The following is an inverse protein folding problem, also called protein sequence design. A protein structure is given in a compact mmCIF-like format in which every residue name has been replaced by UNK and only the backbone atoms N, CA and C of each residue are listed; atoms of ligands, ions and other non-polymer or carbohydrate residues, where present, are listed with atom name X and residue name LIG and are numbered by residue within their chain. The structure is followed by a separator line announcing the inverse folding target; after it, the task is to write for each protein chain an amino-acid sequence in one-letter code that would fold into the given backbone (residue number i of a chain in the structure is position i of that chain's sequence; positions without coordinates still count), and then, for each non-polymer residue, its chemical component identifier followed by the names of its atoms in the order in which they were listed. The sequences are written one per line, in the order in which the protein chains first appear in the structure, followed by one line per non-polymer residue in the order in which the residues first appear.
data_IF_273265454064
#
_entry.id   IF_273265454064
#
_cell.length_a   1.000
_cell.length_b   1.000
_cell.length_c   1.000
_cell.angle_alpha   90.00
_cell.angle_beta   90.00
_cell.angle_gamma   90.00
#
_symmetry.space_group_name_H-M   'P 1'
#
loop_
_entity.id
_entity.type
_entity.pdbx_description
1 polymer ?
#
# COMPACT_ATOMS: atom_id res chain seq x y z
N UNK A 1 19.63 -6.64 -3.05
CA UNK A 1 18.74 -5.68 -2.50
C UNK A 1 18.17 -6.11 -0.81
N UNK A 2 17.23 -6.56 -0.24
CA UNK A 2 15.80 -6.22 0.30
C UNK A 2 17.42 -6.50 1.93
N UNK A 3 18.25 -8.14 1.81
CA UNK A 3 18.84 -8.20 3.12
C UNK A 3 19.58 -7.16 3.44
N UNK A 4 20.38 -6.44 2.37
CA UNK A 4 21.28 -5.32 2.66
C UNK A 4 20.22 -4.00 3.06
N UNK A 5 19.26 -3.61 2.44
CA UNK A 5 18.53 -2.68 3.45
C UNK A 5 17.88 -2.72 4.72
N UNK A 6 17.39 -3.93 5.22
CA UNK A 6 17.46 -4.61 6.57
C UNK A 6 18.14 -4.62 7.57
N UNK A 7 19.33 -4.87 7.21
CA UNK A 7 20.57 -5.06 8.13
C UNK A 7 21.40 -3.41 7.78
N UNK A 8 20.81 -2.21 6.92
CA UNK A 8 21.34 -1.31 6.86
C UNK A 8 23.02 -1.24 6.10
N UNK A 9 23.18 -2.68 5.56
CA UNK A 9 25.00 -2.85 5.03
C UNK A 9 24.50 -1.85 3.39
N UNK A 10 25.63 -1.09 3.14
CA UNK A 10 26.21 -0.31 1.71
C UNK A 10 24.34 0.34 1.31
N UNK A 11 23.97 0.50 2.35
CA UNK A 11 22.64 0.65 2.63
C UNK A 11 21.78 1.76 0.97
N UNK A 12 22.42 2.76 0.83
CA UNK A 12 21.73 3.47 -0.44
C UNK A 12 21.60 2.29 -1.68
N UNK A 13 22.70 1.73 -1.40
CA UNK A 13 22.98 0.90 -2.74
C UNK A 13 21.81 -0.14 -2.47
N UNK A 14 21.81 -0.70 -1.43
CA UNK A 14 20.97 -2.19 -1.10
C UNK A 14 19.34 -1.82 -1.76
N UNK A 15 19.31 -0.14 -1.22
CA UNK A 15 17.67 0.25 -1.40
C UNK A 15 17.72 0.44 -3.09
N UNK A 16 18.65 0.86 -4.04
CA UNK A 16 18.86 0.85 -5.53
C UNK A 16 18.26 -0.77 -5.94
N UNK A 17 19.42 -1.37 -5.54
CA UNK A 17 19.09 -2.90 -5.69
C UNK A 17 18.14 -3.91 -5.33
N UNK A 18 17.21 -2.91 -4.93
CA UNK A 18 15.54 -3.56 -4.19
C UNK A 18 14.62 -2.75 -4.89
N UNK A 19 14.27 -1.69 -5.51
CA UNK A 19 13.78 -0.66 -5.77
C UNK A 19 13.36 -0.96 -7.50
N UNK A 20 14.78 -0.95 -7.82
CA UNK A 20 14.79 -0.75 -9.64
C UNK A 20 13.83 -2.29 -9.84
N UNK A 21 14.55 -3.71 -9.54
CA UNK A 21 13.65 -4.70 -9.92
C UNK A 21 12.42 -4.76 -9.25
N UNK A 22 12.27 -4.19 -8.06
CA UNK A 22 10.53 -4.30 -7.67
C UNK A 22 10.04 -3.09 -8.72
N UNK A 23 10.12 -2.39 -8.68
CA UNK A 23 9.36 -1.51 -10.30
C UNK A 23 9.38 -1.94 -11.10
N UNK A 24 10.51 -2.54 -11.70
CA UNK A 24 10.49 -3.39 -13.50
C UNK A 24 9.61 -4.70 -13.56
N UNK A 25 9.81 -4.87 -11.95
CA UNK A 25 8.49 -6.38 -12.38
C UNK A 25 7.38 -5.72 -11.84
N UNK A 26 6.81 -5.22 -11.05
CA UNK A 26 5.40 -4.39 -10.43
C UNK A 26 4.98 -3.41 -11.81
N UNK A 27 5.77 -2.79 -12.97
CA UNK A 27 5.47 -1.87 -14.10
C UNK A 27 5.02 -3.20 -15.23
N UNK A 28 5.68 -4.75 -15.26
CA UNK A 28 6.21 -5.42 -16.59
C UNK A 28 4.67 -6.23 -16.06
N UNK A 29 4.17 -6.59 -15.15
CA UNK A 29 3.02 -7.42 -15.05
C UNK A 29 1.80 -6.71 -14.15
N UNK A 30 1.27 -6.43 -14.92
CA UNK A 30 -0.43 -5.12 -14.98
C UNK A 30 -0.93 -5.97 -14.05
N UNK A 31 -1.48 -7.19 -14.54
CA UNK A 31 -2.23 -8.25 -13.85
C UNK A 31 -1.79 -8.77 -12.07
N UNK A 32 -0.52 -7.97 -11.70
CA UNK A 32 -0.18 -7.78 -10.33
C UNK A 32 -0.63 -6.58 -9.98
N UNK A 33 -0.91 -5.65 -10.13
CA UNK A 33 -1.09 -4.25 -9.79
C UNK A 33 -2.15 -4.72 -8.83
N UNK A 34 -1.78 -3.69 -7.71
CA UNK A 34 -2.69 -3.33 -6.29
C UNK A 34 -2.12 -2.19 -5.53
N UNK A 35 -2.87 -1.58 -4.78
CA UNK A 35 -2.81 -0.23 -4.16
C UNK A 35 -1.71 -0.38 -3.05
N UNK A 36 -1.23 -1.71 -2.44
CA UNK A 36 -0.47 -2.02 -1.37
C UNK A 36 0.84 -2.27 -1.76
N UNK A 37 0.70 -3.14 -3.14
CA UNK A 37 2.03 -3.46 -3.89
C UNK A 37 2.12 -1.78 -4.20
N UNK A 38 1.72 -0.60 -4.77
CA UNK A 38 2.02 0.18 -5.27
C UNK A 38 2.35 1.54 -4.08
N UNK A 39 2.39 1.27 -2.48
CA UNK A 39 2.80 1.96 -1.31
C UNK A 39 4.27 0.96 -1.33
N UNK A 40 4.01 -0.10 -1.47
CA UNK A 40 5.71 -1.15 -0.97
C UNK A 40 6.68 -0.08 -2.16
N UNK A 41 6.64 0.07 -2.72
CA UNK A 41 7.31 1.14 -4.41
C UNK A 41 7.05 1.94 -3.92
N UNK A 42 6.74 3.00 -3.15
CA UNK A 42 6.94 4.12 -2.87
C UNK A 42 7.52 4.53 -1.67
N UNK A 43 7.72 3.41 -0.78
CA UNK A 43 7.97 3.67 0.77
C UNK A 43 9.75 2.69 0.50
N UNK A 44 9.70 1.96 -0.75
CA UNK A 44 10.69 1.44 -0.76
C UNK A 44 11.75 2.63 -1.57
N UNK A 45 11.14 3.63 -2.21
CA UNK A 45 11.60 4.79 -3.10
C UNK A 45 12.07 6.02 -1.89
N UNK A 46 11.02 5.92 -1.39
CA UNK A 46 11.38 7.05 0.54
C UNK A 46 12.50 6.62 1.22
N UNK A 47 12.64 5.22 1.29
CA UNK A 47 13.66 4.90 2.20
C UNK A 47 14.85 4.93 1.08
N UNK A 48 15.05 4.85 -0.13
CA UNK A 48 16.15 5.03 -0.58
C UNK A 48 16.56 6.69 -0.34
N UNK A 49 15.69 7.73 0.35
CA UNK A 49 16.44 9.28 0.40
C UNK A 49 16.72 9.01 1.69
N UNK A 50 16.21 8.25 2.62
CA UNK A 50 16.06 8.56 4.06
C UNK A 50 17.61 7.92 5.03
N UNK A 51 18.13 8.92 5.85
CA UNK A 51 19.31 8.11 6.63
C UNK A 51 18.77 6.82 7.55
N UNK A 52 18.34 5.88 7.40
CA UNK A 52 18.32 4.92 8.12
C UNK A 52 19.44 3.91 8.34
N UNK A 53 20.51 4.05 7.54
CA UNK A 53 21.60 3.31 8.46
C UNK A 53 22.33 3.98 9.33
N UNK A 54 21.58 5.04 9.98
CA UNK A 54 22.48 5.65 11.23
C UNK A 54 22.29 5.07 12.64
N UNK A 55 21.34 4.12 12.82
CA UNK A 55 21.29 3.33 13.61
C UNK A 55 21.07 2.12 14.04
N UNK A 56 21.80 1.09 14.67
CA UNK A 56 22.08 -0.34 14.62
C UNK A 56 21.94 -0.62 13.07
N UNK A 57 22.86 -0.23 12.49
CA UNK A 57 23.59 -0.82 11.06
C UNK A 57 24.21 -1.47 11.11
N UNK A 58 24.99 -2.27 9.93
CA UNK A 58 26.17 -2.64 9.18
C UNK A 58 26.96 -1.87 9.09
N UNK A 59 26.60 -0.55 8.47
CA UNK A 59 26.79 0.68 7.89
C UNK A 59 27.41 1.41 9.45
N UNK A 60 26.75 1.14 10.25
CA UNK A 60 27.28 2.09 11.40
C UNK A 60 28.56 1.31 12.51
N UNK A 61 28.29 -0.14 12.27
CA UNK A 61 29.52 -0.87 12.78
C UNK A 61 30.86 -0.82 12.00
N UNK A 62 30.71 -0.73 10.56
CA UNK A 62 31.96 -0.09 9.33
C UNK A 62 32.17 1.32 9.52
N UNK A 63 31.69 2.25 9.82
CA UNK A 63 31.82 3.72 9.78
C UNK A 63 31.28 4.23 11.52
N UNK A 64 32.51 5.04 11.88
CA UNK A 64 32.09 5.44 13.59
C UNK A 64 31.09 6.53 13.19
N UNK A 65 31.44 7.14 12.04
CA UNK A 65 30.64 8.54 11.34
C UNK A 65 29.22 8.07 11.40
N UNK A 66 28.73 7.44 10.93
CA UNK A 66 27.38 6.77 10.80
C UNK A 66 27.21 5.82 11.59
N UNK A 67 27.46 5.71 12.77
CA UNK A 67 27.28 4.95 13.91
C UNK A 67 26.21 5.59 15.30
N UNK A 68 25.16 5.45 15.06
CA UNK A 68 24.12 5.79 16.39
C UNK A 68 24.25 7.80 16.13
N UNK A 69 24.04 8.34 14.61
CA UNK A 69 23.93 9.29 14.55
C UNK A 69 22.48 9.80 14.50
N UNK A 70 22.23 11.51 14.27
CA UNK A 70 21.01 11.54 14.35
C UNK A 70 20.81 11.86 12.74
N UNK A 71 19.27 12.03 12.85
CA UNK A 71 18.63 11.61 11.32
C UNK A 71 18.03 13.02 11.28
N UNK A 72 17.53 13.46 9.53
CA UNK A 72 16.68 14.66 10.24
C UNK A 72 14.80 14.70 10.09
N UNK A 73 14.82 15.24 10.65
CA UNK A 73 12.91 14.95 10.76
C UNK A 73 12.21 14.69 9.53
N UNK A 74 12.65 15.54 8.54
CA UNK A 74 12.18 15.33 7.41
C UNK A 74 11.86 13.78 6.87
N UNK A 75 12.69 13.13 7.16
CA UNK A 75 12.78 11.58 7.04
C UNK A 75 11.44 10.79 7.78
N UNK A 76 11.41 11.19 8.74
CA UNK A 76 10.06 10.44 9.72
C UNK A 76 9.01 11.40 8.81
N UNK A 77 8.73 12.89 8.74
CA UNK A 77 7.89 13.31 8.33
C UNK A 77 7.21 12.45 6.91
N UNK A 78 8.43 12.50 6.15
CA UNK A 78 7.70 11.80 4.48
C UNK A 78 7.37 10.29 4.73
N UNK A 79 7.91 9.61 5.25
CA UNK A 79 7.35 8.41 6.20
C UNK A 79 6.08 8.32 6.68
N UNK A 80 5.69 8.95 7.67
CA UNK A 80 4.72 8.91 8.53
C UNK A 80 3.64 9.83 7.52
N UNK A 81 3.96 10.57 6.93
CA UNK A 81 2.80 11.20 5.88
C UNK A 81 2.36 10.39 5.04
N UNK A 82 3.38 9.61 4.32
CA UNK A 82 2.74 8.68 3.76
C UNK A 82 1.70 7.27 4.52
N UNK A 83 2.10 7.06 5.62
CA UNK A 83 1.53 5.92 6.20
C UNK A 83 -0.32 6.80 6.54
N UNK A 84 0.29 7.97 6.97
CA UNK A 84 -0.99 8.57 7.15
C UNK A 84 -2.27 8.84 5.87
N UNK A 85 -1.32 9.14 4.63
CA UNK A 85 -2.50 9.52 3.76
C UNK A 85 -2.90 8.23 3.20
N UNK A 86 -2.62 7.03 2.90
CA UNK A 86 -3.34 5.71 2.63
C UNK A 86 -4.27 5.52 3.64
N UNK A 87 -4.31 5.62 5.17
CA UNK A 87 -5.29 5.76 6.28
C UNK A 87 -6.16 6.95 5.49
N UNK A 88 -6.32 7.75 5.75
CA UNK A 88 -6.97 8.78 5.74
C UNK A 88 -7.33 9.10 4.52
N UNK A 89 -7.03 8.91 3.33
CA UNK A 89 -7.79 8.59 1.47
C UNK A 89 -8.82 7.48 1.60
N UNK A 90 -7.99 6.29 2.62
CA UNK A 90 -8.73 5.16 2.21
C UNK A 90 -10.23 5.11 3.30
N UNK A 91 -9.73 6.25 4.54
CA UNK A 91 -11.73 7.06 5.07
C UNK A 91 -12.30 7.38 4.49
N UNK A 92 -11.61 8.54 3.69
CA UNK A 92 -12.64 9.82 2.91
C UNK A 92 -12.66 8.96 1.40
N UNK A 93 -12.55 7.61 1.53
CA UNK A 93 -12.60 6.53 -0.30
C UNK A 93 -14.13 5.81 0.38
N UNK A 94 -14.11 5.60 1.79
CA UNK A 94 -15.18 5.11 2.31
C UNK A 94 -16.36 5.81 2.79
N UNK A 95 -16.29 7.27 2.41
CA UNK A 95 -17.38 7.88 2.92
C UNK A 95 -18.82 7.63 1.46
N UNK A 96 -18.50 6.78 0.39
CA UNK A 96 -19.12 6.54 -0.51
C UNK A 96 -20.93 6.18 0.44
N UNK A 97 -21.39 6.10 -0.72
CA UNK A 97 -22.82 5.33 -0.24
C UNK A 97 -22.71 4.17 0.17
N UNK A 98 -22.09 2.91 -1.03
CA UNK A 98 -22.21 1.83 -0.80
C UNK A 98 -21.43 1.43 0.79
N UNK A 99 -20.23 2.04 1.22
CA UNK A 99 -19.56 1.67 2.50
C UNK A 99 -20.57 2.15 3.69
N UNK A 100 -21.37 3.58 3.48
CA UNK A 100 -22.07 3.98 4.56
C UNK A 100 -23.13 3.33 4.66
N UNK A 101 -23.87 2.96 3.68
CA UNK A 101 -24.95 2.14 3.93
C UNK A 101 -24.70 0.34 3.89
N UNK A 102 -23.60 0.28 3.98
CA UNK A 102 -23.23 -1.41 4.16
C UNK A 102 -23.66 -2.03 3.03
N UNK A 103 -23.31 -1.97 2.01
CA UNK A 103 -23.41 -2.97 0.53
C UNK A 103 -22.76 -3.38 0.30
N UNK A 104 -21.04 -2.61 0.49
CA UNK A 104 -19.71 -3.30 0.17
C UNK A 104 -18.99 -4.48 1.44
N UNK A 105 -18.45 -5.05 0.68
CA UNK A 105 -18.17 -6.39 1.52
C UNK A 105 -19.50 -6.99 2.49
N UNK A 106 -20.40 -7.37 2.34
CA UNK A 106 -21.61 -7.63 3.37
C UNK A 106 -21.90 -8.53 3.66
N UNK A 107 -21.36 -9.79 3.12
CA UNK A 107 -20.58 -11.07 3.65
C UNK A 107 -19.92 -10.92 5.07
N UNK A 108 -18.80 -10.29 4.75
CA UNK A 108 -17.86 -10.05 5.87
C UNK A 108 -18.19 -10.16 7.56
N UNK A 109 -19.33 -9.61 7.86
CA UNK A 109 -19.71 -10.13 9.10
C UNK A 109 -20.14 -11.66 9.45
N UNK A 110 -20.67 -12.21 8.67
CA UNK A 110 -20.79 -13.73 8.76
C UNK A 110 -19.16 -14.33 9.47
N UNK A 111 -18.16 -13.78 9.04
CA UNK A 111 -16.94 -14.59 9.32
C UNK A 111 -16.91 -14.38 10.96
N UNK A 112 -16.02 -15.58 11.68
CA UNK A 112 -16.21 -16.04 12.80
C UNK A 112 -15.77 -14.69 13.58
N UNK A 113 -14.76 -14.34 13.35
CA UNK A 113 -14.30 -12.84 13.72
C UNK A 113 -15.34 -12.02 14.49
N UNK A 114 -16.32 -11.97 13.95
CA UNK A 114 -17.46 -11.04 14.10
C UNK A 114 -18.75 -11.64 15.45
N UNK A 115 -18.68 -13.05 15.34
CA UNK A 115 -18.94 -14.08 16.37
C UNK A 115 -19.65 -13.16 17.51
N UNK A 116 -18.71 -12.55 18.48
CA UNK A 116 -18.56 -11.75 19.45
C UNK A 116 -19.75 -10.79 19.59
N UNK A 117 -19.83 -10.22 18.75
CA UNK A 117 -20.42 -9.11 18.19
C UNK A 117 -22.24 -9.21 18.41
N UNK A 118 -21.94 -10.74 17.55
CA UNK A 118 -23.64 -11.17 17.18
C UNK A 118 -23.98 -11.82 18.30
N UNK A 119 -23.29 -12.18 19.32
CA UNK A 119 -24.45 -12.22 20.76
C UNK A 119 -24.91 -10.82 21.53
N UNK A 120 -24.84 -9.65 20.77
CA UNK A 120 -25.83 -8.74 21.45
C UNK A 120 -25.99 -7.56 19.92
N UNK A 121 -26.13 -7.87 18.69
CA UNK A 121 -26.48 -7.50 17.58
C UNK A 121 -26.77 -8.66 16.81
N UNK A 122 -27.39 -8.19 15.59
CA UNK A 122 -27.91 -8.75 14.33
C UNK A 122 -26.62 -8.70 13.25
N UNK A 123 -26.68 -10.04 12.45
CA UNK A 123 -25.57 -9.82 11.33
C UNK A 123 -25.69 -8.66 10.83
N UNK A 124 -27.03 -8.00 10.10
CA UNK A 124 -26.95 -6.64 9.39
C UNK A 124 -26.69 -5.39 10.49
N UNK A 125 -26.97 -5.37 11.86
CA UNK A 125 -26.51 -4.38 12.88
C UNK A 125 -24.76 -4.59 12.66
N UNK A 126 -24.41 -6.01 12.48
CA UNK A 126 -22.92 -5.87 13.08
C UNK A 126 -22.18 -5.31 11.78
N UNK A 127 -22.70 -5.84 10.81
CA UNK A 127 -21.90 -5.31 9.40
C UNK A 127 -21.88 -4.30 9.65
N UNK A 128 -23.22 -3.44 9.46
CA UNK A 128 -23.40 -1.18 9.47
C UNK A 128 -22.78 -1.25 10.68
N UNK A 129 -22.67 -1.33 11.66
CA UNK A 129 -22.15 -0.23 13.01
C UNK A 129 -20.45 -1.65 12.60
N UNK A 130 -20.46 -2.71 13.14
CA UNK A 130 -18.82 -2.98 13.64
C UNK A 130 -18.07 -3.11 12.22
N UNK A 131 -18.32 -3.79 10.75
CA UNK A 131 -17.55 -3.28 9.67
C UNK A 131 -17.25 -1.83 9.06
N UNK A 132 -18.64 -1.31 8.73
CA UNK A 132 -18.41 -0.64 7.75
C UNK A 132 -18.85 0.69 8.80
N UNK A 133 -19.12 1.38 9.97
CA UNK A 133 -19.10 2.11 10.74
C UNK A 133 -17.63 2.11 11.40
N UNK A 134 -17.11 1.46 12.23
CA UNK A 134 -15.86 1.21 12.73
C UNK A 134 -14.84 1.16 11.97
N UNK A 135 -15.03 0.35 10.66
CA UNK A 135 -13.99 0.57 9.61
C UNK A 135 -13.59 2.15 9.14
N UNK A 136 -14.70 2.62 8.85
CA UNK A 136 -14.49 4.15 8.18
C UNK A 136 -14.13 5.12 9.34
N UNK A 137 -14.68 4.98 10.30
CA UNK A 137 -13.79 5.67 11.72
C UNK A 137 -12.24 5.98 12.22
N UNK A 138 -12.20 4.19 12.16
CA UNK A 138 -11.04 4.08 11.92
C UNK A 138 -9.58 4.20 11.07
N UNK A 139 -10.13 3.89 9.52
CA UNK A 139 -9.36 4.73 8.48
C UNK A 139 -9.07 6.32 8.77
N UNK A 140 -10.19 6.65 8.64
CA UNK A 140 -10.57 8.78 8.59
C UNK A 140 -9.59 9.34 10.11
N UNK A 141 -9.39 8.33 11.51
CA UNK A 141 -8.95 8.71 12.43
C UNK A 141 -7.73 8.17 13.07
N UNK A 142 -7.19 6.79 12.36
CA UNK A 142 -6.09 6.30 12.31
C UNK A 142 -5.05 7.23 12.62
N UNK A 143 -4.80 7.52 11.19
CA UNK A 143 -3.76 8.97 11.35
C UNK A 143 -3.06 9.79 12.18
N UNK A 144 -4.68 10.41 12.52
CA UNK A 144 -4.21 11.45 13.54
C UNK A 144 -4.56 10.80 14.91
N UNK A 145 -4.64 9.31 15.33
CA UNK A 145 -4.63 9.00 16.72
C UNK A 145 -2.90 8.66 16.69
N UNK A 146 -2.46 8.45 15.62
CA UNK A 146 -1.01 7.67 15.87
C UNK A 146 0.13 9.12 16.01
N UNK A 147 -0.20 10.14 15.25
CA UNK A 147 0.09 11.31 14.87
C UNK A 147 0.48 12.01 16.44
N UNK A 148 -0.16 12.14 17.06
CA UNK A 148 -0.55 12.72 18.41
C UNK A 148 -0.30 12.69 19.47
N UNK A 149 0.61 12.66 20.01
CA UNK A 149 1.27 11.55 21.36
C UNK A 149 0.27 11.32 22.73
N UNK A 150 -1.05 12.32 22.76
CA UNK A 150 -1.82 12.25 23.86
C UNK A 150 -2.81 10.57 23.44
N UNK A 151 -2.82 10.46 22.08
CA UNK A 151 -3.87 9.46 21.37
C UNK A 151 -3.03 8.08 21.14
N UNK A 152 -2.05 7.98 20.84
CA UNK A 152 -0.69 7.25 19.82
C UNK A 152 -1.14 5.85 20.25
N UNK A 153 -0.89 5.59 21.85
CA UNK A 153 -1.28 4.55 22.61
C UNK A 153 -2.57 3.72 21.89
N UNK A 154 -3.63 4.64 22.09
CA UNK A 154 -4.90 4.02 21.47
C UNK A 154 -5.01 3.59 20.15
N UNK A 155 -4.48 4.72 19.50
CA UNK A 155 -4.39 4.53 18.02
C UNK A 155 -3.06 3.31 17.89
N UNK A 156 -2.32 2.89 18.49
CA UNK A 156 -1.48 1.82 18.18
C UNK A 156 -2.27 0.21 18.64
N UNK A 157 -3.11 0.80 19.32
CA UNK A 157 -4.04 -0.45 19.89
C UNK A 157 -5.48 -1.21 18.73
N UNK A 158 -5.81 -0.19 18.13
CA UNK A 158 -7.17 0.01 17.30
C UNK A 158 -6.55 -0.61 15.98
N UNK A 159 -5.22 -0.16 15.64
CA UNK A 159 -4.82 0.12 14.38
C UNK A 159 -3.68 -1.52 13.99
N UNK A 160 -3.50 -1.78 15.38
CA UNK A 160 -2.83 -3.38 15.44
C UNK A 160 -3.74 -4.46 14.99
N UNK A 161 -5.11 -3.95 16.08
CA UNK A 161 -5.80 -5.08 16.02
C UNK A 161 -6.77 -5.30 14.91
N UNK A 162 -6.68 -4.14 14.00
CA UNK A 162 -7.65 -3.72 12.96
C UNK A 162 -6.15 -4.52 11.69
N UNK A 163 -5.35 -4.59 11.90
CA UNK A 163 -4.53 -5.15 10.73
C UNK A 163 -4.14 -6.52 10.90
N UNK A 164 -4.44 -6.82 12.32
CA UNK A 164 -4.58 -8.25 12.51
C UNK A 164 -5.67 -9.23 12.14
N UNK A 165 -6.99 -8.66 11.93
CA UNK A 165 -8.38 -8.58 11.79
C UNK A 165 -8.10 -8.61 10.44
N UNK A 166 -7.20 -7.70 9.53
CA UNK A 166 -7.48 -8.11 7.99
C UNK A 166 -6.90 -9.17 7.55
N UNK A 167 -5.36 -9.57 8.43
CA UNK A 167 -4.50 -10.87 8.12
C UNK A 167 -5.63 -12.02 7.88
N UNK A 168 -6.21 -12.34 8.82
CA UNK A 168 -7.49 -12.91 8.76
C UNK A 168 -8.43 -12.99 7.88
N UNK A 169 -9.58 -11.89 7.85
CA UNK A 169 -10.32 -11.96 6.91
C UNK A 169 -9.75 -11.86 5.14
N UNK A 170 -8.71 -10.82 5.30
CA UNK A 170 -8.48 -11.05 3.57
C UNK A 170 -7.04 -11.53 3.10
N UNK A 171 -7.28 -11.88 2.07
CA UNK A 171 -5.86 -12.66 1.34
C UNK A 171 -5.54 -11.93 0.45
N UNK A 172 -4.88 -9.98 1.42
CA UNK A 172 -4.21 -9.41 0.35
C UNK A 172 -2.79 -9.16 0.88
N UNK A 173 -2.04 -10.78 0.89
CA UNK A 173 -0.78 -10.52 0.76
C UNK A 173 -0.17 -9.58 2.52
N UNK A 174 1.34 -9.37 1.88
CA UNK A 174 1.90 -8.51 3.43
C UNK A 174 1.31 -7.19 3.71
N UNK A 175 -0.06 -6.59 3.54
CA UNK A 175 -0.30 -5.31 3.54
C UNK A 175 -0.36 -5.09 5.16
N UNK A 176 -1.39 -5.99 5.93
CA UNK A 176 -1.33 -5.86 7.11
C UNK A 176 -0.26 -6.07 8.20
N UNK A 177 0.89 -6.94 7.58
CA UNK A 177 2.41 -6.73 8.08
C UNK A 177 2.91 -5.78 7.91
N UNK A 178 2.71 -5.42 6.98
CA UNK A 178 3.73 -3.71 6.30
C UNK A 178 3.29 -2.77 7.54
N UNK A 179 2.26 -2.82 7.13
CA UNK A 179 1.46 -1.50 8.30
C UNK A 179 1.91 -2.37 9.90
N UNK A 180 1.37 -2.92 10.20
CA UNK A 180 1.93 -3.64 11.77
C UNK A 180 3.70 -2.71 11.64
N UNK A 181 4.08 -3.09 10.81
CA UNK A 181 5.51 -3.01 11.18
C UNK A 181 6.00 -1.48 10.65
N UNK A 182 5.07 -0.70 9.97
CA UNK A 182 5.65 0.80 9.92
C UNK A 182 4.64 1.99 11.25
N UNK A 183 4.09 0.79 11.99
CA UNK A 183 3.44 1.64 12.98
C UNK A 183 4.41 2.03 14.40
N UNK A 184 5.17 1.45 14.38
CA UNK A 184 6.08 2.23 15.60
C UNK A 184 7.32 3.44 15.11
N UNK A 185 6.94 3.62 13.72
CA UNK A 185 6.98 5.19 12.79
C UNK A 185 7.12 5.90 13.73
N UNK A 186 5.65 5.69 14.21
CA UNK A 186 5.06 7.58 14.44
C UNK A 186 5.15 7.22 16.26
N UNK A 187 6.01 6.42 17.17
CA UNK A 187 6.53 6.36 18.20
C UNK A 187 7.72 7.61 18.45
N UNK A 188 7.99 7.87 19.60
CA UNK A 188 8.99 8.63 19.85
C UNK A 188 10.40 7.75 19.53
N UNK A 189 11.60 8.69 19.00
CA UNK A 189 12.79 8.50 18.49
C UNK A 189 13.29 7.56 19.51
N UNK A 190 13.14 7.88 20.82
CA UNK A 190 13.72 6.64 21.84
C UNK A 190 13.06 5.84 22.03
N UNK A 191 12.08 5.16 21.84
CA UNK A 191 11.07 4.10 22.11
C UNK A 191 12.32 2.88 21.92
N UNK A 192 13.06 2.46 20.69
CA UNK A 192 13.99 1.29 20.95
C UNK A 192 14.74 1.21 21.97
N UNK A 193 15.63 2.14 22.09
CA UNK A 193 16.49 2.19 23.31
C UNK A 193 15.50 2.16 25.01
N UNK A 194 14.45 2.62 25.14
CA UNK A 194 13.59 2.25 26.52
C UNK A 194 13.18 0.88 25.82
N UNK A 195 12.91 -0.20 25.26
CA UNK A 195 12.86 -1.12 25.09
C UNK A 195 13.99 -1.71 25.37
N UNK A 196 15.08 -1.86 25.06
CA UNK A 196 16.39 -2.42 25.17
C UNK A 196 16.58 -2.41 26.62
N UNK A 197 16.74 -1.08 27.38
CA UNK A 197 16.73 -0.53 28.64
C UNK A 197 16.09 -1.78 29.27
N UNK A 198 15.04 -2.47 29.42
CA UNK A 198 14.07 -3.64 29.90
C UNK A 198 15.01 -4.75 29.95
N UNK A 199 15.75 -5.33 28.73
CA UNK A 199 16.51 -6.60 28.96
C UNK A 199 17.63 -6.34 29.78
N UNK A 200 17.76 -8.67 30.47
CA UNK A 200 18.78 -8.24 31.25
C UNK A 200 20.44 -7.83 30.47
N UNK A 201 21.24 -7.18 31.58
CA UNK A 201 22.45 -7.20 31.15
C UNK A 201 23.22 -7.67 29.98
N UNK A 202 23.29 -8.89 30.19
CA UNK A 202 23.86 -10.22 29.25
C UNK A 202 23.49 -9.97 27.59
N UNK A 203 22.62 -9.20 27.26
CA UNK A 203 21.35 -9.03 26.05
C UNK A 203 21.85 -8.43 25.80
N UNK A 204 22.21 -6.87 26.82
CA UNK A 204 22.40 -5.42 26.19
C UNK A 204 23.93 -5.11 25.65
N UNK A 205 24.52 -6.21 25.16
CA UNK A 205 25.84 -6.04 25.09
C UNK A 205 25.98 -6.79 23.33
N UNK A 206 24.88 -7.16 22.99
CA UNK A 206 24.20 -7.69 21.45
C UNK A 206 23.05 -6.61 20.77
N UNK A 207 22.35 -6.09 22.05
CA UNK A 207 21.39 -4.87 21.64
C UNK A 207 22.23 -3.51 21.07
N UNK A 208 21.31 -2.51 20.80
CA UNK A 208 21.91 -1.04 19.98
C UNK A 208 22.22 -0.40 21.17
N UNK A 209 22.88 0.75 20.91
CA UNK A 209 23.02 1.59 21.60
C UNK A 209 21.87 2.31 22.44
N UNK A 210 22.46 2.69 23.93
CA UNK A 210 21.20 2.82 24.52
C UNK A 210 22.41 5.05 24.91
N UNK A 211 23.17 4.81 24.46
CA UNK A 211 23.82 6.59 24.67
C UNK A 211 23.24 7.25 23.56
N UNK A 212 23.52 8.54 23.66
CA UNK A 212 22.36 9.73 22.99
C UNK A 212 23.24 10.02 21.37
N UNK A 213 22.15 10.15 20.42
CA UNK A 213 22.81 10.03 19.18
C UNK A 213 23.85 11.03 19.17
N UNK A 214 25.14 10.67 18.35
CA UNK A 214 26.11 11.85 17.60
C UNK A 214 25.45 13.08 16.57
N UNK A 215 26.28 14.21 16.70
CA UNK A 215 25.89 14.94 15.71
C UNK A 215 25.98 14.31 14.22
N UNK A 216 25.44 14.87 13.50
CA UNK A 216 25.13 14.43 12.07
C UNK A 216 25.14 15.52 10.86
N UNK A 217 25.59 14.76 9.80
CA UNK A 217 26.24 16.45 8.62
C UNK A 217 24.96 16.39 8.30
N UNK A 218 24.03 15.83 7.88
CA UNK A 218 22.75 15.95 7.68
C UNK A 218 21.73 16.89 8.28
N UNK A 219 22.05 17.41 9.46
CA UNK A 219 21.05 17.83 10.25
C UNK A 219 21.19 19.43 10.68
N UNK A 220 20.74 19.97 10.78
CA UNK A 220 20.88 21.65 11.32
C UNK A 220 20.47 21.82 12.55
N UNK A 221 21.91 22.35 13.33
CA UNK A 221 21.42 22.67 14.90
C UNK A 221 21.39 23.76 15.15
N UNK A 222 20.79 24.37 15.79
CA UNK A 222 20.34 25.70 16.58
C UNK A 222 21.35 26.21 17.76
N UNK A 223 22.52 26.66 17.15
CA UNK A 223 23.92 27.01 18.50
C UNK A 223 22.89 27.54 19.48
N UNK A 224 23.06 27.42 20.51
CA UNK A 224 22.74 28.69 21.37
C UNK A 224 22.84 29.84 21.76
N UNK A 225 24.38 29.83 21.36
CA UNK A 225 25.24 31.25 22.07
C UNK A 225 25.94 32.16 20.89
N UNK A 226 25.98 31.72 19.78
CA UNK A 226 26.86 32.37 18.85
C UNK A 226 26.14 32.82 17.22
N UNK A 227 26.62 34.15 17.68
CA UNK A 227 25.76 35.38 16.31
C UNK A 227 26.01 35.13 14.98
N UNK A 228 25.46 33.73 14.58
CA UNK A 228 25.69 33.35 13.44
C UNK A 228 24.53 32.14 13.18
N UNK A 229 23.59 32.01 13.26
CA UNK A 229 22.99 30.53 12.82
C UNK A 229 23.10 30.29 11.31
N UNK A 230 23.66 29.27 11.67
CA UNK A 230 23.49 28.22 10.01
C UNK A 230 22.19 28.25 9.43
N UNK A 231 21.98 29.01 8.27
CA UNK A 231 20.85 28.83 7.79
C UNK A 231 20.65 27.94 6.97
N UNK A 232 19.69 26.78 6.44
CA UNK A 232 19.28 26.06 5.85
C UNK A 232 20.36 26.14 4.65
N UNK A 233 21.13 25.36 4.20
CA UNK A 233 21.52 25.22 3.14
C UNK A 233 21.03 24.78 1.97
N UNK A 234 21.45 24.45 0.54
CA UNK A 234 20.29 24.13 -0.70
C UNK A 234 19.97 23.33 -0.47
N UNK A 235 20.71 22.26 -0.32
CA UNK A 235 20.33 20.82 0.35
C UNK A 235 19.14 20.60 0.71
N UNK A 236 18.87 21.45 2.32
CA UNK A 236 17.93 20.89 3.03
C UNK A 236 16.18 21.83 2.56
N UNK A 237 16.67 23.15 1.96
CA UNK A 237 15.23 23.68 0.77
C UNK A 237 15.19 22.86 0.08
N UNK A 238 16.01 22.26 -0.87
CA UNK A 238 15.18 21.06 -2.07
C UNK A 238 14.90 20.04 -1.00
N UNK A 239 15.34 19.11 -0.22
CA UNK A 239 14.78 18.13 0.61
C UNK A 239 13.13 18.49 1.29
N UNK A 240 13.19 19.88 1.69
CA UNK A 240 11.85 20.49 2.09
C UNK A 240 10.85 20.75 1.25
N UNK A 241 11.44 21.26 -0.41
CA UNK A 241 10.92 21.51 -1.19
C UNK A 241 10.05 20.16 -1.79
N UNK A 242 11.25 19.02 -2.10
CA UNK A 242 10.77 17.85 -2.49
C UNK A 242 9.93 16.94 -1.34
N UNK A 243 9.97 17.04 -0.21
CA UNK A 243 8.76 16.32 1.13
C UNK A 243 7.60 17.05 0.73
N UNK A 244 7.45 18.80 0.50
CA UNK A 244 5.97 19.10 0.63
C UNK A 244 5.45 18.70 -0.93
N UNK A 245 6.34 18.98 -2.10
CA UNK A 245 5.92 18.22 -3.09
C UNK A 245 5.41 17.02 -3.74
N UNK A 246 6.00 15.69 -3.16
CA UNK A 246 5.96 14.98 -2.97
C UNK A 246 4.47 14.40 -1.92
N UNK A 247 4.40 14.92 -1.01
CA UNK A 247 2.81 14.92 0.05
C UNK A 247 1.95 15.53 -0.78
N UNK A 248 2.04 16.91 -1.43
CA UNK A 248 1.24 17.25 -2.47
C UNK A 248 0.57 16.51 -3.16
N UNK A 249 1.52 15.42 -4.30
CA UNK A 249 1.61 14.70 -5.13
C UNK A 249 0.43 13.75 -4.84
N UNK A 250 0.92 12.78 -3.56
CA UNK A 250 0.21 11.78 -2.92
C UNK A 250 -1.07 12.01 -2.35
N UNK A 251 -1.62 13.47 -2.23
CA UNK A 251 -2.82 13.73 -2.18
C UNK A 251 -3.34 14.13 -3.26
N UNK A 252 -2.86 14.67 -4.51
CA UNK A 252 -3.61 14.82 -5.75
C UNK A 252 -3.95 13.64 -6.02
N UNK A 253 -3.07 12.84 -6.51
CA UNK A 253 -3.55 11.80 -7.49
C UNK A 253 -4.34 10.98 -7.06
N UNK A 254 -4.63 10.64 -5.84
CA UNK A 254 -5.93 9.99 -6.25
C UNK A 254 -7.50 10.33 -6.18
N UNK A 255 -7.24 11.88 -6.71
CA UNK A 255 -8.80 12.68 -7.50
C UNK A 255 -7.98 13.00 -8.45
N UNK A 256 -7.11 12.91 -9.39
CA UNK A 256 -6.65 13.34 -10.45
C UNK A 256 -7.65 12.28 -12.13
N UNK A 257 -8.54 11.64 -11.68
CA UNK A 257 -9.28 10.93 -12.18
C UNK A 257 -10.16 11.94 -13.27
N UNK A 258 -10.18 13.20 -12.91
CA UNK A 258 -10.19 14.63 -14.12
C UNK A 258 -9.47 14.98 -15.25
N UNK A 259 -7.96 14.17 -14.88
CA UNK A 259 -7.29 14.18 -16.03
C UNK A 259 -6.65 13.45 -16.78
N UNK A 260 -6.30 12.52 -15.69
CA UNK A 260 -6.20 10.85 -16.41
C UNK A 260 -8.39 10.11 -16.50
N UNK A 261 -8.24 10.03 -17.67
CA UNK A 261 -9.98 9.43 -17.50
C UNK A 261 -9.98 8.10 -16.34
N UNK A 262 -10.79 8.95 -14.99
CA UNK A 262 -10.75 7.92 -14.45
C UNK A 262 -11.28 6.29 -14.08
N UNK A 263 -11.06 5.71 -13.77
CA UNK A 263 -11.29 4.24 -13.00
C UNK A 263 -12.61 4.28 -12.55
N UNK A 264 -13.76 3.77 -12.82
CA UNK A 264 -14.66 3.16 -11.84
C UNK A 264 -15.88 2.07 -12.10
N UNK A 265 -16.23 2.96 -13.56
CA UNK A 265 -16.64 1.68 -14.16
C UNK A 265 -16.56 1.63 -15.27
N UNK A 266 -15.39 0.70 -15.96
CA UNK A 266 -15.39 0.03 -17.58
C UNK A 266 -14.77 1.15 -18.61
N UNK A 267 -14.19 2.64 -17.83
CA UNK A 267 -13.41 3.73 -18.56
C UNK A 267 -12.14 3.27 -19.27
N UNK A 268 -11.60 3.83 -19.71
CA UNK A 268 -9.77 3.53 -19.86
C UNK A 268 -9.45 4.78 -19.10
N UNK A 269 -8.20 4.13 -18.19
CA UNK A 269 -7.47 5.20 -17.30
C UNK A 269 -6.41 4.17 -16.44
N UNK A 270 -5.33 4.94 -15.80
CA UNK A 270 -4.26 4.50 -15.17
C UNK A 270 -5.10 3.77 -13.62
N UNK A 271 -4.54 2.65 -13.69
CA UNK A 271 -5.26 1.83 -12.31
C UNK A 271 -4.51 2.08 -10.83
N UNK A 272 -5.15 2.13 -10.06
CA UNK A 272 -4.22 1.65 -9.29
C UNK A 272 -3.03 2.92 -8.15
N UNK A 273 -3.27 3.73 -8.24
CA UNK A 273 -2.61 4.89 -7.36
C UNK A 273 -3.50 5.42 -5.81
N UNK A 274 -4.97 5.15 -6.57
CA UNK A 274 -5.74 5.61 -5.38
C UNK A 274 -6.19 4.93 -3.96
N UNK A 275 -6.19 5.44 -2.90
CA UNK A 275 -6.12 4.78 -2.22
C UNK A 275 -6.99 4.32 -1.79
N UNK A 276 -8.15 3.45 -2.79
CA UNK A 276 -9.42 3.16 -2.89
C UNK A 276 -9.51 1.25 -2.19
N UNK A 277 -9.69 1.45 -0.78
CA UNK A 277 -8.96 -0.37 -0.68
C UNK A 277 -10.11 -0.73 0.51
N UNK A 278 -10.58 -1.83 -0.51
CA UNK A 278 -11.59 -2.46 -0.14
C UNK A 278 -13.29 -2.00 -0.25
N UNK A 279 -13.46 -0.85 -1.00
CA UNK A 279 -14.72 -0.31 -1.48
C UNK A 279 -15.14 -0.93 -2.31
N UNK A 280 -14.94 -1.88 -3.66
CA UNK A 280 -15.34 -2.50 -3.88
C UNK A 280 -15.54 -3.74 -3.87
N UNK A 281 -16.41 -4.64 -3.42
CA UNK A 281 -16.58 -5.87 -4.52
C UNK A 281 -17.00 -6.63 -5.79
N UNK A 282 -16.50 -7.36 -6.24
CA UNK A 282 -17.19 -7.95 -7.80
C UNK A 282 -17.25 -9.48 -7.81
N UNK A 283 -18.10 -9.66 -8.21
CA UNK A 283 -18.87 -10.97 -8.48
C UNK A 283 -18.80 -10.94 -9.87
N UNK A 284 -18.55 -12.11 -10.69
CA UNK A 284 -18.91 -12.56 -12.02
C UNK A 284 -19.65 -14.34 -11.84
N UNK A 285 -20.96 -14.15 -12.81
CA UNK A 285 -22.07 -14.80 -13.19
C UNK A 285 -21.57 -15.56 -13.90
N UNK A 286 -21.01 -14.99 -15.65
CA UNK A 286 -20.81 -15.38 -16.62
C UNK A 286 -19.61 -14.64 -16.50
N UNK A 287 -18.99 -15.75 -17.34
CA UNK A 287 -17.95 -15.05 -18.63
C UNK A 287 -17.12 -16.17 -19.77
N UNK A 288 -18.00 -15.65 -20.77
CA UNK A 288 -18.02 -16.69 -22.07
C UNK A 288 -16.97 -15.83 -23.10
N UNK A 289 -16.53 -16.95 -23.94
CA UNK A 289 -15.02 -16.31 -24.97
C UNK A 289 -16.20 -17.28 -26.00
N UNK A 290 -16.08 -16.70 -27.35
CA UNK A 290 -16.03 -17.14 -28.63
C UNK A 290 -15.39 -16.73 -29.62
N UNK A 291 -15.11 -17.84 -30.63
CA UNK A 291 -14.22 -17.07 -31.61
C UNK A 291 -15.12 -17.44 -32.78
N UNK A 292 -15.26 -16.75 -33.59
CA UNK A 292 -15.55 -17.24 -35.02
C UNK A 292 -14.78 -16.80 -36.68
N UNK A 293 -13.86 -17.96 -36.56
CA UNK A 293 -12.47 -17.93 -37.85
C UNK A 293 -13.86 -17.22 -38.70
N UNK A 294 -13.12 -15.94 -39.75
CA UNK A 294 -13.74 -15.27 -40.79
C UNK A 294 -13.68 -16.39 -42.39
N UNK A 295 -12.67 -17.44 -42.33
CA UNK A 295 -12.62 -17.97 -43.50
C UNK A 295 -13.59 -18.99 -43.77
N UNK A 296 -13.54 -19.75 -42.78
CA UNK A 296 -14.84 -21.02 -42.85
C UNK A 296 -15.82 -20.62 -42.07
N UNK A 297 -15.87 -19.62 -41.25
CA UNK A 297 -17.17 -19.32 -40.30
C UNK A 297 -17.67 -20.24 -39.32
N UNK A 298 -16.61 -21.07 -38.98
CA UNK A 298 -16.62 -21.90 -37.80
C UNK A 298 -16.48 -21.67 -36.24
N UNK A 299 -17.84 -21.68 -35.84
CA UNK A 299 -17.76 -20.76 -34.35
C UNK A 299 -17.49 -21.94 -33.28
N UNK A 300 -16.56 -21.31 -32.35
CA UNK A 300 -16.28 -22.53 -31.21
C UNK A 300 -16.22 -21.42 -29.66
N UNK A 301 -15.93 -22.51 -28.87
CA UNK A 301 -15.85 -21.60 -27.33
C UNK A 301 -14.45 -21.71 -26.94
N UNK A 302 -13.60 -20.71 -26.41
CA UNK A 302 -12.75 -20.78 -25.23
C UNK A 302 -12.73 -20.93 -23.96
N UNK A 303 -12.15 -21.72 -23.32
CA UNK A 303 -11.79 -21.68 -22.08
C UNK A 303 -11.63 -20.32 -21.49
N UNK A 304 -12.03 -19.69 -20.92
CA UNK A 304 -11.45 -18.10 -20.24
C UNK A 304 -9.67 -18.69 -18.88
N UNK A 305 -9.91 -19.68 -18.67
CA UNK A 305 -8.59 -20.03 -17.82
C UNK A 305 -7.59 -20.37 -18.11
N UNK A 306 -7.87 -21.21 -19.85
CA UNK A 306 -6.51 -21.67 -20.17
C UNK A 306 -5.15 -20.84 -20.30
N UNK A 307 -5.82 -19.88 -20.89
CA UNK A 307 -4.74 -19.08 -21.72
C UNK A 307 -3.91 -17.85 -21.12
N UNK A 308 -4.16 -18.24 -19.20
CA UNK A 308 -3.66 -17.05 -18.67
C UNK A 308 -3.98 -17.59 -17.08
N UNK A 309 -3.01 -17.24 -16.31
CA UNK A 309 -3.33 -17.68 -14.93
C UNK A 309 -4.00 -16.51 -14.05
N UNK A 310 -3.89 -15.09 -14.58
CA UNK A 310 -5.04 -14.23 -14.04
C UNK A 310 -6.54 -14.06 -14.21
N UNK A 311 -7.15 -13.61 -13.05
CA UNK A 311 -7.93 -13.45 -13.72
C UNK A 311 -8.63 -12.43 -13.78
N UNK A 312 -7.52 -11.09 -13.76
CA UNK A 312 -8.20 -9.84 -13.77
C UNK A 312 -8.62 -9.53 -14.80
N UNK A 313 -7.77 -9.75 -16.22
CA UNK A 313 -8.28 -9.66 -17.45
C UNK A 313 -10.06 -9.19 -17.68
N UNK A 314 -11.08 -10.01 -17.13
CA UNK A 314 -12.07 -9.94 -17.05
C UNK A 314 -13.12 -8.74 -16.65
N UNK A 315 -11.89 -7.92 -15.70
CA UNK A 315 -12.99 -6.87 -14.58
C UNK A 315 -11.96 -5.54 -15.31
N UNK A 316 -11.01 -5.09 -16.32
CA UNK A 316 -10.44 -4.84 -16.69
C UNK A 316 -10.48 -4.00 -18.38
N UNK A 317 -11.30 -3.28 -18.81
CA UNK A 317 -11.63 -3.46 -20.33
C UNK A 317 -10.15 -3.18 -21.18
N UNK A 318 -9.22 -2.75 -20.73
CA UNK A 318 -7.70 -2.24 -21.73
C UNK A 318 -6.71 -4.16 -21.33
N UNK A 319 -6.72 -4.30 -20.17
CA UNK A 319 -6.48 -5.78 -20.07
C UNK A 319 -7.65 -7.05 -20.72
N UNK A 320 -8.71 -6.75 -21.17
CA UNK A 320 -9.70 -7.46 -22.21
C UNK A 320 -9.05 -7.22 -23.52
N UNK A 321 -9.04 -6.16 -23.75
CA UNK A 321 -8.33 -5.57 -25.46
C UNK A 321 -6.91 -6.56 -25.18
N UNK A 322 -6.07 -6.61 -24.50
CA UNK A 322 -5.02 -6.84 -24.41
C UNK A 322 -5.06 -8.62 -24.32
N UNK A 323 -5.42 -9.63 -24.03
CA UNK A 323 -6.20 -10.75 -24.03
C UNK A 323 -6.68 -11.48 -25.31
N UNK A 324 -7.17 -10.10 -25.80
CA UNK A 324 -8.07 -10.07 -27.25
C UNK A 324 -7.02 -10.34 -28.42
N UNK A 325 -6.36 -9.76 -28.32
CA UNK A 325 -4.97 -9.59 -29.39
C UNK A 325 -3.87 -10.54 -28.95
N UNK A 326 -3.85 -11.25 -27.79
CA UNK A 326 -2.90 -12.58 -27.32
C UNK A 326 -3.31 -13.47 -27.70
N UNK A 327 -5.14 -13.91 -27.59
CA UNK A 327 -5.62 -14.63 -28.15
C UNK A 327 -5.44 -14.35 -30.27
N UNK A 328 -5.47 -13.44 -30.55
CA UNK A 328 -5.71 -13.51 -31.98
C UNK A 328 -4.31 -13.66 -32.93
N UNK A 329 -3.43 -13.80 -31.86
CA UNK A 329 -2.16 -14.75 -32.25
C UNK A 329 -1.46 -15.90 -31.89
N UNK A 330 -2.80 -16.36 -31.32
CA UNK A 330 -2.61 -17.69 -30.73
C UNK A 330 -3.30 -19.03 -31.44
N UNK A 331 -4.42 -18.49 -31.95
CA UNK A 331 -5.82 -19.09 -32.47
C UNK A 331 -5.03 -19.90 -33.75
N UNK A 332 -4.30 -19.14 -34.60
CA UNK A 332 -3.71 -19.51 -35.63
C UNK A 332 -3.18 -21.07 -36.01
N UNK A 333 -2.20 -21.45 -34.21
CA UNK A 333 -1.94 -22.52 -33.94
C UNK A 333 -2.86 -23.32 -33.72
N UNK A 334 -3.84 -23.16 -33.80
CA UNK A 334 -5.07 -24.20 -33.40
C UNK A 334 -5.69 -23.93 -34.96
N UNK A 335 -5.65 -23.64 -35.78
CA UNK A 335 -6.27 -23.92 -37.13
C UNK A 335 -7.24 -22.46 -36.99
N UNK A 336 -7.19 -21.75 -36.43
CA UNK A 336 -8.16 -20.72 -36.83
C UNK A 336 -7.65 -19.80 -36.99
N UNK A 337 -8.10 -19.35 -38.78
CA UNK A 337 -7.06 -17.88 -39.81
C UNK A 337 -7.25 -16.90 -39.44
N UNK A 338 -8.36 -16.65 -39.87
CA UNK A 338 -8.71 -15.09 -39.34
C UNK A 338 -9.87 -15.11 -38.11
N UNK A 339 -9.39 -14.99 -36.90
CA UNK A 339 -10.28 -14.81 -35.77
C UNK A 339 -10.53 -13.44 -35.02
N UNK A 340 -12.56 -14.18 -35.27
CA UNK A 340 -13.11 -13.20 -34.70
C UNK A 340 -13.30 -13.18 -32.89
N UNK A 341 -13.09 -12.32 -32.15
CA UNK A 341 -13.41 -13.23 -30.88
C UNK A 341 -13.97 -12.00 -30.03
N UNK A 342 -14.98 -13.21 -29.66
CA UNK A 342 -15.98 -11.90 -28.73
C UNK A 342 -16.35 -12.37 -27.38
N UNK A 343 -16.19 -11.13 -26.30
CA UNK A 343 -16.39 -11.68 -25.00
C UNK A 343 -17.63 -11.13 -24.45
N UNK A 344 -18.62 -12.32 -23.80
CA UNK A 344 -19.80 -12.02 -23.33
C UNK A 344 -19.66 -12.14 -21.85
N UNK A 345 -19.18 -11.10 -20.45
CA UNK A 345 -18.65 -10.90 -19.41
C UNK A 345 -20.08 -10.28 -18.64
N UNK A 346 -20.53 -11.00 -17.59
CA UNK A 346 -21.42 -10.25 -16.22
C UNK A 346 -21.28 -9.93 -15.09
N UNK A 347 -21.30 -8.97 -14.84
CA UNK A 347 -20.71 -8.54 -13.89
C UNK A 347 -21.38 -7.84 -12.60
N UNK A 348 -21.61 -8.17 -11.22
CA UNK A 348 -21.91 -7.41 -10.32
C UNK A 348 -21.15 -6.55 -9.04
N UNK A 349 -20.80 -5.76 -9.20
CA UNK A 349 -20.38 -4.73 -8.32
C UNK A 349 -21.33 -4.41 -7.01
N UNK A 350 -20.65 -4.96 -6.23
CA UNK A 350 -21.45 -4.92 -4.54
C UNK A 350 -22.69 -5.08 -4.25
N UNK A 351 -22.91 -6.63 -5.16
CA UNK A 351 -24.56 -7.22 -5.23
C UNK A 351 -25.55 -6.32 -5.49
N UNK A 352 -24.89 -5.39 -6.56
CA UNK A 352 -26.05 -4.73 -7.62
C UNK A 352 -26.56 -5.96 -8.33
N UNK A 353 -27.62 -5.51 -9.32
CA UNK A 353 -28.19 -5.96 -10.33
C UNK A 353 -27.04 -6.36 -11.51
N UNK A 354 -26.65 -6.94 -11.89
CA UNK A 354 -26.12 -7.56 -13.08
C UNK A 354 -25.82 -6.34 -13.90
N UNK A 355 -24.77 -6.11 -14.81
CA UNK A 355 -24.25 -5.70 -15.69
C UNK A 355 -23.31 -6.36 -16.64
N UNK A 356 -23.59 -6.33 -17.91
CA UNK A 356 -22.98 -6.91 -19.44
C UNK A 356 -22.07 -5.99 -19.98
#
# INVERSE_FOLDING_TARGET
GALGMMLGLCYRISCVLFLLPYWYVFLLDKTSWNNHSYLYGLLAFQLTFVDANRYWSVDGLLNARKRNAHVPLWNYAVLRGQIFIVYFIAGVKKLDADWVEGYSMEYLSRHWLFSPFKLVLSEEMTSLLVVHWCGLLLDLSAGFLLFFDASRSIGLLFVSYFHCMNSQLFSIGMFPYVMLASSPLFCSPEWPRKLVSRFPERLQELLPLKATPQPSVSCVYKRSRAKGGHKPGLRHRLGAAFTLFYLLEQLFLPYSHFLTQGYNNWTNGLYGYSWDMMVHSRSHQHVKITYRDGRTGELGYLNPGVFTQSRRWKDHADMLKQYATCLSHLLPKYNVTDPQIYFDIWVSINDRFQQR
#
